data_IF_828275045487
#
_entry.id   IF_828275045487
#
_cell.length_a   1.000
_cell.length_b   1.000
_cell.length_c   1.000
_cell.angle_alpha   90.00
_cell.angle_beta   90.00
_cell.angle_gamma   90.00
#
_symmetry.space_group_name_H-M   'P 1'
#
loop_
_entity.id
_entity.type
_entity.pdbx_description
1 polymer ?
#
# COMPACT_ATOMS: atom_id res chain seq x y z
N UNK A 1 28.06 -27.24 -22.14
CA UNK A 1 28.60 -26.73 -20.31
C UNK A 1 27.38 -26.37 -20.00
N UNK A 2 26.87 -27.52 -19.31
CA UNK A 2 25.41 -26.85 -18.21
C UNK A 2 25.71 -26.75 -17.03
N UNK A 3 25.81 -26.07 -15.91
CA UNK A 3 25.88 -25.73 -14.28
C UNK A 3 24.76 -27.03 -13.92
N UNK A 4 25.21 -27.19 -12.63
CA UNK A 4 23.89 -27.94 -12.16
C UNK A 4 23.11 -26.58 -11.25
N UNK A 5 22.12 -27.53 -10.39
CA UNK A 5 20.98 -26.56 -10.46
C UNK A 5 21.33 -25.35 -9.34
N UNK A 6 21.30 -24.20 -9.68
CA UNK A 6 21.41 -22.97 -8.74
C UNK A 6 22.69 -22.47 -9.09
N UNK A 7 23.51 -22.89 -9.63
CA UNK A 7 24.72 -22.45 -10.09
C UNK A 7 24.66 -21.65 -11.43
N UNK A 8 25.41 -20.94 -11.76
CA UNK A 8 26.12 -19.46 -12.93
C UNK A 8 27.39 -19.97 -13.15
N UNK A 9 27.55 -20.23 -14.70
CA UNK A 9 28.66 -20.29 -15.27
C UNK A 9 29.22 -18.46 -15.21
N UNK A 10 30.61 -18.87 -14.60
CA UNK A 10 31.26 -17.84 -14.60
C UNK A 10 32.44 -17.56 -15.88
N UNK A 11 32.25 -16.39 -16.76
CA UNK A 11 32.92 -16.49 -18.09
C UNK A 11 34.25 -15.78 -17.60
N UNK A 12 35.14 -15.34 -16.73
CA UNK A 12 36.33 -14.68 -15.98
C UNK A 12 36.71 -15.97 -15.36
N UNK A 13 36.35 -16.44 -14.74
CA UNK A 13 36.66 -17.64 -13.69
C UNK A 13 36.97 -18.88 -14.76
N UNK A 14 35.53 -18.75 -15.50
CA UNK A 14 36.15 -20.68 -16.64
C UNK A 14 35.08 -21.06 -15.47
N UNK A 15 34.51 -21.04 -14.29
CA UNK A 15 33.94 -21.86 -13.66
C UNK A 15 32.27 -21.78 -13.12
N UNK A 16 31.84 -22.74 -13.02
CA UNK A 16 30.24 -22.78 -12.52
C UNK A 16 30.77 -22.25 -10.91
N UNK A 17 29.76 -21.36 -10.24
CA UNK A 17 29.39 -20.76 -9.38
C UNK A 17 28.48 -20.67 -8.84
N UNK A 18 28.21 -20.98 -7.21
CA UNK A 18 26.83 -20.78 -6.54
C UNK A 18 26.65 -19.23 -7.16
N UNK A 19 25.50 -19.17 -7.30
CA UNK A 19 24.65 -18.24 -8.08
C UNK A 19 23.58 -18.48 -8.46
N UNK A 20 22.73 -17.15 -8.26
CA UNK A 20 21.08 -17.11 -8.26
C UNK A 20 21.05 -16.60 -9.84
N UNK A 21 20.64 -17.63 -10.34
CA UNK A 21 20.32 -17.57 -11.64
C UNK A 21 18.96 -16.37 -12.31
N UNK A 22 19.87 -15.50 -13.48
CA UNK A 22 19.19 -14.47 -14.04
C UNK A 22 17.82 -14.57 -14.17
N UNK A 23 17.31 -13.77 -12.83
CA UNK A 23 16.62 -12.92 -12.28
C UNK A 23 16.89 -11.90 -12.35
N UNK A 24 16.87 -10.88 -13.01
CA UNK A 24 16.86 -9.58 -12.42
C UNK A 24 16.70 -9.01 -11.42
N UNK A 25 17.71 -8.62 -10.42
CA UNK A 25 17.67 -8.26 -8.91
C UNK A 25 15.78 -7.44 -8.93
N UNK A 26 14.67 -8.13 -9.00
CA UNK A 26 13.50 -7.65 -8.61
C UNK A 26 13.79 -7.86 -7.27
N UNK A 27 13.74 -6.40 -6.66
CA UNK A 27 13.95 -5.54 -4.85
C UNK A 27 13.33 -7.12 -4.72
N UNK A 28 13.95 -8.07 -3.65
CA UNK A 28 13.16 -8.77 -3.30
C UNK A 28 12.14 -8.24 -2.06
N UNK A 29 11.02 -8.27 -1.80
CA UNK A 29 9.75 -7.83 -1.10
C UNK A 29 10.41 -6.90 0.33
N UNK A 30 9.93 -6.52 0.92
CA UNK A 30 10.49 -5.83 1.82
C UNK A 30 9.91 -6.83 3.20
N UNK A 31 8.67 -7.55 2.44
CA UNK A 31 7.66 -7.80 3.68
C UNK A 31 7.18 -9.14 2.82
N UNK A 32 6.66 -9.99 3.67
CA UNK A 32 5.75 -11.04 3.47
C UNK A 32 4.02 -10.73 3.69
N UNK A 33 3.61 -11.11 1.73
CA UNK A 33 2.23 -10.36 1.72
C UNK A 33 1.18 -10.53 2.43
N UNK A 34 0.36 -9.89 3.22
CA UNK A 34 -0.38 -9.76 4.08
C UNK A 34 0.17 -9.77 5.58
N UNK A 35 1.71 -9.60 5.98
CA UNK A 35 2.38 -9.53 7.41
C UNK A 35 1.43 -7.81 7.47
N UNK A 36 1.92 -7.94 8.59
CA UNK A 36 1.37 -6.96 10.13
C UNK A 36 2.25 -6.79 11.10
N UNK A 37 2.54 -5.61 11.69
CA UNK A 37 3.48 -5.19 12.56
C UNK A 37 2.71 -3.81 13.08
N UNK A 38 3.30 -3.26 14.52
CA UNK A 38 3.02 -2.09 15.14
C UNK A 38 3.93 -1.06 15.32
N UNK A 39 3.19 0.25 15.27
CA UNK A 39 3.80 1.32 15.15
C UNK A 39 3.95 1.80 16.30
N UNK A 40 5.67 1.58 16.71
CA UNK A 40 5.85 2.62 18.10
C UNK A 40 5.22 4.19 18.26
N UNK A 41 5.17 4.59 17.15
CA UNK A 41 4.79 5.55 17.41
C UNK A 41 3.43 6.43 17.60
N UNK A 42 2.28 5.46 16.60
CA UNK A 42 0.84 5.51 16.50
C UNK A 42 0.47 4.30 17.70
N UNK A 43 -0.09 4.52 18.80
CA UNK A 43 -0.63 3.36 19.49
C UNK A 43 -2.40 2.67 18.22
N UNK A 44 -2.80 3.38 17.71
CA UNK A 44 -3.82 3.12 16.33
C UNK A 44 -3.26 2.51 14.91
N UNK A 45 -1.70 3.01 15.21
CA UNK A 45 -0.69 2.74 13.74
C UNK A 45 -0.73 1.31 13.45
N UNK A 46 -0.65 0.56 12.51
CA UNK A 46 0.32 -0.49 12.42
C UNK A 46 0.47 -0.61 11.01
N UNK A 47 1.88 -1.16 10.78
CA UNK A 47 1.92 -1.70 8.93
C UNK A 47 1.32 -2.72 8.38
N UNK A 48 0.93 -3.06 7.36
CA UNK A 48 0.60 -4.27 6.46
C UNK A 48 1.38 -4.30 5.11
N UNK A 49 1.51 -4.99 4.98
CA UNK A 49 2.36 -5.75 3.48
C UNK A 49 1.62 -5.92 2.36
N UNK A 50 1.68 -4.99 1.20
CA UNK A 50 0.86 -4.31 0.29
C UNK A 50 1.83 -4.64 -0.71
N UNK A 51 2.03 -5.92 -1.64
CA UNK A 51 2.50 -6.14 -2.87
C UNK A 51 4.10 -6.32 -2.94
N UNK A 52 4.61 -6.56 -1.29
CA UNK A 52 5.83 -6.42 -1.28
C UNK A 52 6.54 -5.74 -0.76
N UNK A 53 5.14 -4.44 -0.18
CA UNK A 53 6.13 -3.37 0.43
C UNK A 53 4.72 -2.84 1.87
N UNK A 54 5.40 -2.22 2.84
CA UNK A 54 4.75 -1.84 3.95
C UNK A 54 4.28 -0.86 3.56
N UNK A 55 3.02 -0.81 4.05
CA UNK A 55 1.89 0.45 4.05
C UNK A 55 1.35 0.73 5.43
N UNK A 56 1.40 2.16 5.50
CA UNK A 56 0.75 2.50 7.12
C UNK A 56 -0.78 2.15 7.10
N UNK A 57 -1.54 1.71 8.05
CA UNK A 57 -2.62 1.39 8.10
C UNK A 57 -3.08 2.07 9.56
N UNK A 58 -4.49 2.43 10.11
CA UNK A 58 -4.98 2.76 11.22
C UNK A 58 -6.17 1.93 11.68
N UNK A 59 -6.54 2.00 12.94
CA UNK A 59 -7.44 1.61 13.62
C UNK A 59 -8.22 2.66 13.59
N UNK A 60 -9.86 2.15 14.17
CA UNK A 60 -10.73 3.09 13.88
C UNK A 60 -10.44 3.86 15.06
N UNK A 61 -11.48 4.83 15.30
CA UNK A 61 -11.40 5.38 16.40
C UNK A 61 -11.74 4.91 17.87
N UNK A 62 -11.09 4.96 19.13
CA UNK A 62 -11.50 4.25 19.90
C UNK A 62 -10.93 3.05 20.17
N UNK A 63 -10.07 2.36 19.34
CA UNK A 63 -9.20 1.21 19.17
C UNK A 63 -7.61 1.40 18.86
N UNK A 64 -7.01 0.48 19.53
CA UNK A 64 -5.74 0.71 19.44
C UNK A 64 -5.30 -1.16 18.70
N UNK A 65 -4.05 -1.08 17.72
CA UNK A 65 -3.81 -2.18 16.93
C UNK A 65 -3.21 -3.51 18.61
N UNK A 66 -3.37 -4.22 17.90
CA UNK A 66 -2.88 -5.36 19.31
C UNK A 66 -1.98 -6.60 18.58
N UNK A 67 -0.63 -6.30 18.33
CA UNK A 67 0.44 -6.81 17.62
C UNK A 67 0.08 -8.63 17.80
N UNK A 68 -0.46 -8.92 19.13
CA UNK A 68 -0.48 -10.23 19.52
C UNK A 68 -1.80 -10.85 19.00
N UNK A 69 -2.88 -10.12 18.81
CA UNK A 69 -4.11 -10.71 18.00
C UNK A 69 -4.22 -10.01 16.45
N UNK A 70 -3.11 -9.16 16.03
CA UNK A 70 -2.92 -8.60 14.52
C UNK A 70 -4.42 -8.00 14.49
N UNK A 71 -4.70 -7.66 15.34
CA UNK A 71 -6.31 -6.59 15.21
C UNK A 71 -6.21 -5.82 15.98
N UNK A 72 -7.45 -4.54 15.44
CA UNK A 72 -7.53 -3.58 16.41
C UNK A 72 -8.44 -4.24 17.53
N UNK A 73 -8.39 -3.25 18.76
CA UNK A 73 -9.14 -4.03 19.76
C UNK A 73 -9.22 -2.51 20.47
N UNK A 74 -10.91 -2.44 21.30
CA UNK A 74 -10.99 -1.11 21.86
C UNK A 74 -10.36 -0.96 22.88
N UNK A 75 -9.95 0.16 22.92
CA UNK A 75 -8.84 1.10 24.27
C UNK A 75 -9.44 0.70 25.42
N UNK A 76 -10.43 0.32 25.93
CA UNK A 76 -11.11 -0.29 27.36
C UNK A 76 -10.43 -1.42 27.17
N UNK A 77 -9.98 -2.43 26.10
CA UNK A 77 -9.69 -3.64 26.27
C UNK A 77 -8.03 -3.90 26.31
N UNK A 78 -7.46 -2.99 25.51
CA UNK A 78 -5.95 -2.82 25.53
C UNK A 78 -5.64 -1.25 25.15
N UNK A 79 -5.32 -1.07 26.60
CA UNK A 79 -4.93 0.35 26.59
C UNK A 79 -3.36 0.56 26.26
N UNK A 80 -3.30 1.81 25.04
CA UNK A 80 -1.78 2.09 25.06
C UNK A 80 -0.75 2.30 25.85
N UNK A 81 0.22 1.39 26.12
CA UNK A 81 1.10 1.17 27.37
C UNK A 81 2.45 2.50 27.14
N UNK A 82 2.21 3.75 26.23
CA UNK A 82 3.09 4.57 26.00
C UNK A 82 3.35 5.20 27.47
N UNK A 83 4.93 4.92 27.44
CA UNK A 83 5.92 5.86 27.96
C UNK A 83 6.11 6.71 26.99
N UNK A 84 5.97 8.22 27.05
CA UNK A 84 5.81 9.49 26.21
C UNK A 84 7.34 10.01 26.41
N UNK A 85 8.39 9.16 25.62
CA UNK A 85 9.30 9.83 25.35
C UNK A 85 9.43 10.88 24.64
N UNK A 86 9.26 12.18 25.06
CA UNK A 86 9.22 13.32 23.74
C UNK A 86 9.98 12.98 22.72
N UNK A 87 9.62 12.33 21.73
CA UNK A 87 9.90 12.25 20.40
C UNK A 87 9.41 13.78 18.97
N UNK A 88 10.05 14.59 18.44
CA UNK A 88 9.68 15.48 18.06
C UNK A 88 8.98 15.27 17.10
N UNK A 89 8.02 15.56 16.92
CA UNK A 89 6.43 15.39 16.18
C UNK A 89 7.02 15.45 14.73
N UNK A 90 7.42 14.70 13.50
CA UNK A 90 7.83 14.99 12.12
C UNK A 90 6.10 15.22 11.58
N UNK A 91 5.71 16.00 11.65
CA UNK A 91 4.14 16.34 11.21
C UNK A 91 4.82 16.16 9.20
N UNK A 92 4.64 15.40 9.08
CA UNK A 92 4.25 15.51 7.57
C UNK A 92 2.87 15.44 7.48
N UNK A 93 2.61 16.97 7.41
CA UNK A 93 1.35 17.80 6.90
C UNK A 93 0.70 17.00 5.59
N UNK A 94 -0.14 15.88 5.71
CA UNK A 94 -0.43 15.75 4.27
C UNK A 94 -0.86 17.31 3.60
N UNK A 95 0.38 17.48 2.41
CA UNK A 95 -0.12 17.77 1.78
C UNK A 95 -1.85 18.10 1.00
N UNK A 96 -2.06 19.26 0.73
CA UNK A 96 -4.01 18.91 0.63
C UNK A 96 -4.27 18.13 -0.82
N UNK A 97 -4.71 16.93 -0.75
CA UNK A 97 -4.58 16.48 -1.93
C UNK A 97 -6.06 16.93 -2.45
N UNK A 98 -5.56 17.89 -3.61
CA UNK A 98 -6.47 18.68 -4.93
C UNK A 98 -7.24 17.56 -5.14
N UNK A 99 -8.56 17.49 -5.39
CA UNK A 99 -9.04 16.42 -6.48
C UNK A 99 -8.44 16.77 -7.22
N UNK A 100 -8.15 15.66 -8.21
CA UNK A 100 -7.43 15.03 -9.81
C UNK A 100 -8.76 14.98 -9.85
N UNK A 101 -9.89 16.26 -10.75
CA UNK A 101 -10.36 15.94 -12.08
C UNK A 101 -10.78 14.79 -12.67
N UNK A 102 -10.86 13.91 -12.49
CA UNK A 102 -11.37 12.87 -13.38
C UNK A 102 -12.20 13.72 -14.37
N UNK A 103 -12.16 14.09 -15.78
CA UNK A 103 -13.78 14.32 -16.50
C UNK A 103 -14.04 12.73 -16.67
N UNK A 104 -15.79 12.93 -16.05
CA UNK A 104 -16.34 12.17 -16.02
C UNK A 104 -17.48 12.00 -17.62
N UNK A 105 -17.32 10.97 -18.12
CA UNK A 105 -17.72 10.59 -19.72
C UNK A 105 -19.42 10.97 -19.62
N UNK A 106 -19.80 12.10 -20.24
CA UNK A 106 -20.96 12.58 -20.69
C UNK A 106 -22.07 11.42 -20.38
N UNK A 107 -22.91 11.25 -20.03
CA UNK A 107 -23.98 10.12 -20.27
C UNK A 107 -24.60 10.86 -21.59
N UNK A 108 -24.49 10.06 -22.36
CA UNK A 108 -25.32 10.17 -24.27
C UNK A 108 -26.73 10.11 -23.81
N UNK A 109 -27.57 11.17 -23.81
CA UNK A 109 -28.60 11.61 -23.87
C UNK A 109 -28.98 11.07 -25.56
N UNK A 110 -30.33 10.63 -25.69
CA UNK A 110 -30.85 9.99 -27.40
C UNK A 110 -31.61 11.62 -27.42
N UNK A 111 -31.38 12.01 -28.54
CA UNK A 111 -31.94 12.51 -29.49
C UNK A 111 -33.23 12.55 -29.38
N UNK A 112 -34.35 13.21 -28.69
CA UNK A 112 -36.00 14.03 -29.08
C UNK A 112 -36.39 14.91 -30.27
N UNK A 113 -36.25 14.36 -31.35
CA UNK A 113 -36.99 15.05 -32.43
C UNK A 113 -38.24 15.40 -32.47
N UNK A 114 -38.69 16.79 -31.92
CA UNK A 114 -40.39 17.75 -32.18
C UNK A 114 -40.29 17.80 -33.22
N UNK A 115 -41.46 17.50 -33.95
CA UNK A 115 -42.27 18.77 -34.84
C UNK A 115 -42.31 19.41 -34.76
N UNK A 116 -42.49 19.96 -35.93
CA UNK A 116 -42.98 21.98 -35.68
C UNK A 116 -44.54 22.02 -36.08
N UNK A 117 -44.74 22.80 -34.71
CA UNK A 117 -46.48 23.83 -35.13
C UNK A 117 -46.64 24.97 -35.38
N UNK A 118 -47.70 25.22 -35.46
CA UNK A 118 -47.73 26.44 -37.10
C UNK A 118 -47.59 27.93 -36.41
N UNK A 119 -47.28 28.44 -37.43
CA UNK A 119 -47.43 29.96 -36.99
C UNK A 119 -48.70 30.71 -36.88
N UNK A 120 -49.32 31.70 -36.12
CA UNK A 120 -50.36 32.77 -36.14
C UNK A 120 -50.31 33.88 -36.96
N UNK A 121 -51.80 34.11 -37.67
CA UNK A 121 -51.77 35.02 -38.96
C UNK A 121 -51.59 36.29 -38.69
#
# INVERSE_FOLDING_TARGET
MACDEGEVFDEERWQCVVGTCGRQVRSAPECIEGAKEEMAEDCRGYRVCIKGSWVEAYCSDCMNYDPASKACRYVVSYPCKRVVTPQPKTTVEPEPTQPKTTPEPEPTQPKTTKAPEPEPT
#
